data_IF_457447199155
#
_entry.id   IF_457447199155
#
_cell.length_a   1.000
_cell.length_b   1.000
_cell.length_c   1.000
_cell.angle_alpha   90.00
_cell.angle_beta   90.00
_cell.angle_gamma   90.00
#
_symmetry.space_group_name_H-M   'P 1'
#
loop_
_entity.id
_entity.type
_entity.pdbx_description
1 polymer ?
#
# COMPACT_ATOMS: atom_id res chain seq x y z
N UNK A 1 4.08 25.87 -9.33
CA UNK A 1 4.18 25.00 -7.77
C UNK A 1 3.80 23.33 -8.11
N UNK A 2 4.66 22.38 -8.41
CA UNK A 2 3.51 21.31 -8.36
C UNK A 2 2.63 21.23 -7.01
N UNK A 3 1.08 20.82 -7.70
CA UNK A 3 0.08 20.51 -6.96
C UNK A 3 0.75 19.43 -6.25
N UNK A 4 0.44 19.19 -4.73
CA UNK A 4 0.85 18.40 -3.67
C UNK A 4 -0.46 17.43 -3.12
N UNK A 5 -0.85 16.23 -3.16
CA UNK A 5 -1.86 15.60 -1.95
C UNK A 5 -1.55 14.98 -1.06
N UNK A 6 -1.94 15.46 -0.14
CA UNK A 6 -2.31 15.43 1.49
C UNK A 6 -2.82 14.51 2.01
N UNK A 7 -1.89 13.73 2.59
CA UNK A 7 -2.58 12.19 3.75
C UNK A 7 -1.97 12.69 5.09
N UNK A 8 -2.97 13.00 5.94
CA UNK A 8 -2.21 12.88 7.45
C UNK A 8 -2.91 12.33 8.11
N UNK A 9 -2.33 10.90 8.83
CA UNK A 9 -2.25 9.60 9.73
C UNK A 9 -2.30 10.51 11.06
N UNK A 10 -2.88 9.89 12.30
CA UNK A 10 -2.67 10.53 13.55
C UNK A 10 -3.06 9.23 14.38
N UNK A 11 -2.82 8.66 15.35
CA UNK A 11 -2.67 7.68 15.95
C UNK A 11 -2.88 8.08 17.70
N UNK A 12 -4.00 8.09 18.40
CA UNK A 12 -4.43 7.99 19.82
C UNK A 12 -4.18 7.41 20.14
N UNK A 13 -3.19 6.76 21.38
CA UNK A 13 -2.77 5.76 22.17
C UNK A 13 -3.96 5.81 23.58
N UNK A 14 -3.77 4.68 24.20
CA UNK A 14 -4.36 4.18 25.19
C UNK A 14 -4.11 5.66 26.58
N UNK A 15 -3.02 5.85 26.63
CA UNK A 15 -2.53 6.80 27.63
C UNK A 15 -2.95 8.39 27.40
N UNK A 16 -3.61 8.31 26.15
CA UNK A 16 -4.34 10.44 25.69
C UNK A 16 -2.82 10.52 24.88
N UNK A 17 -1.47 9.99 24.65
CA UNK A 17 -0.78 10.41 23.86
C UNK A 17 -0.61 10.14 22.28
N UNK A 18 -0.65 11.04 21.59
CA UNK A 18 -0.91 10.80 19.85
C UNK A 18 0.32 11.41 19.05
N UNK A 19 0.39 10.22 17.73
CA UNK A 19 1.31 10.63 17.00
C UNK A 19 0.84 10.56 15.28
N UNK A 20 1.50 11.83 14.81
CA UNK A 20 0.70 12.49 13.46
C UNK A 20 1.88 12.37 12.31
N UNK A 21 1.55 12.00 11.74
CA UNK A 21 2.26 11.60 9.96
C UNK A 21 1.76 11.87 8.90
N UNK A 22 2.29 13.47 8.68
CA UNK A 22 1.81 14.24 7.49
C UNK A 22 2.79 12.94 6.81
N UNK A 23 1.84 12.86 5.30
CA UNK A 23 2.57 12.44 3.62
C UNK A 23 2.14 13.65 2.91
N UNK A 24 2.99 13.39 2.12
CA UNK A 24 2.84 14.60 0.84
C UNK A 24 3.19 13.68 -0.12
N UNK A 25 1.90 13.73 -1.52
CA UNK A 25 2.55 13.04 -2.76
C UNK A 25 2.29 13.88 -3.91
N UNK A 26 3.89 14.19 -4.96
CA UNK A 26 3.53 14.71 -5.88
C UNK A 26 1.93 14.59 -6.69
N UNK A 27 1.42 15.57 -7.07
CA UNK A 27 -0.18 15.17 -7.46
C UNK A 27 -0.44 14.40 -8.81
N UNK A 28 0.97 14.73 -9.65
CA UNK A 28 0.91 14.00 -11.30
C UNK A 28 1.23 12.83 -11.01
N UNK A 29 2.44 12.67 -10.80
CA UNK A 29 3.47 11.19 -10.61
C UNK A 29 2.83 10.27 -9.28
N UNK A 30 2.43 10.54 -8.18
CA UNK A 30 1.87 10.25 -7.28
C UNK A 30 3.33 9.62 -6.53
N UNK A 31 4.53 10.29 -6.87
CA UNK A 31 5.30 9.75 -6.05
C UNK A 31 5.74 10.12 -4.86
N UNK A 32 5.89 9.67 -3.95
CA UNK A 32 6.14 10.26 -2.05
C UNK A 32 7.15 11.09 -2.22
N UNK A 33 6.57 12.29 -1.27
CA UNK A 33 7.66 13.49 -1.16
C UNK A 33 8.25 13.00 -0.05
N UNK A 34 9.18 12.62 0.74
CA UNK A 34 10.17 12.53 1.63
C UNK A 34 9.73 13.65 2.66
N UNK A 35 9.54 12.92 3.93
CA UNK A 35 9.88 14.37 4.87
C UNK A 35 11.58 14.13 5.04
N UNK A 36 12.43 15.43 5.52
CA UNK A 36 13.40 15.73 5.60
C UNK A 36 14.53 14.09 5.97
N UNK A 37 15.78 14.55 5.60
CA UNK A 37 16.70 13.09 4.86
C UNK A 37 17.08 13.05 6.42
N UNK A 38 16.23 11.86 7.11
CA UNK A 38 17.21 11.00 8.18
C UNK A 38 18.12 10.52 7.81
N UNK A 39 19.59 10.11 8.54
CA UNK A 39 20.51 8.92 8.21
C UNK A 39 19.78 7.59 8.07
N UNK A 40 20.15 6.66 6.47
CA UNK A 40 19.47 6.33 6.38
C UNK A 40 19.94 4.78 6.90
N UNK A 41 19.39 4.01 7.68
CA UNK A 41 19.74 2.69 8.97
C UNK A 41 20.28 1.46 7.64
N UNK A 42 20.98 0.62 8.82
CA UNK A 42 22.15 -0.18 7.58
C UNK A 42 21.20 -1.26 6.95
N UNK A 43 19.74 -1.12 7.76
CA UNK A 43 18.36 -2.18 7.42
C UNK A 43 18.10 -1.80 5.77
N UNK A 44 17.97 -0.28 5.49
CA UNK A 44 17.39 0.30 4.15
C UNK A 44 18.16 0.08 3.06
N UNK A 45 20.18 -0.63 3.19
CA UNK A 45 20.01 -0.91 2.09
C UNK A 45 19.90 -2.23 1.08
N UNK A 46 20.04 -1.55 -0.48
CA UNK A 46 19.57 -2.75 -1.21
C UNK A 46 19.98 -4.17 -0.80
N UNK A 47 21.23 -4.15 -0.70
CA UNK A 47 22.12 -5.80 -0.45
C UNK A 47 21.15 -6.65 0.51
N UNK A 48 20.98 -6.12 1.78
CA UNK A 48 20.44 -6.22 2.89
C UNK A 48 18.53 -6.66 2.97
N UNK A 49 18.67 -8.27 2.66
CA UNK A 49 17.27 -9.16 2.22
C UNK A 49 16.34 -8.05 1.14
N UNK A 50 17.50 -8.11 0.03
CA UNK A 50 16.60 -7.77 -1.24
C UNK A 50 15.70 -8.83 -1.84
N UNK A 51 14.82 -8.32 -1.63
CA UNK A 51 13.23 -9.07 -2.52
C UNK A 51 13.82 -10.34 -3.98
N UNK A 52 13.48 -11.37 -3.72
CA UNK A 52 13.56 -12.24 -4.72
C UNK A 52 13.57 -11.71 -6.79
N UNK A 53 12.47 -10.81 -6.72
CA UNK A 53 12.11 -10.51 -7.67
C UNK A 53 12.13 -8.67 -7.75
N UNK A 54 13.31 -8.41 -7.00
CA UNK A 54 13.85 -7.09 -7.10
C UNK A 54 14.61 -6.94 -8.56
N UNK A 55 13.86 -5.71 -9.07
CA UNK A 55 14.99 -5.69 -10.43
C UNK A 55 16.31 -4.16 -10.60
N UNK A 56 16.32 -4.10 -9.22
CA UNK A 56 16.99 -2.92 -9.13
C UNK A 56 18.25 -3.33 -8.96
N UNK A 57 20.11 -2.93 -9.60
CA UNK A 57 21.00 -3.21 -9.39
C UNK A 57 21.94 -2.56 -8.54
N UNK A 58 22.43 -3.45 -7.59
CA UNK A 58 22.72 -2.69 -6.15
C UNK A 58 23.69 -1.55 -6.56
N UNK A 59 24.74 -2.30 -8.20
CA UNK A 59 25.99 -0.59 -7.87
C UNK A 59 25.23 0.35 -8.43
N UNK A 60 23.96 0.87 -8.66
CA UNK A 60 22.90 1.85 -9.21
C UNK A 60 22.04 2.35 -8.13
N UNK A 61 21.97 1.99 -7.09
CA UNK A 61 20.85 1.44 -5.64
C UNK A 61 21.74 1.41 -4.82
N UNK A 62 21.88 2.18 -3.88
CA UNK A 62 22.42 1.98 -2.66
C UNK A 62 21.30 1.19 -1.71
N UNK A 63 20.07 1.94 -1.60
CA UNK A 63 19.04 1.64 -1.08
C UNK A 63 17.83 1.26 -1.90
N UNK A 64 17.21 0.46 -0.78
CA UNK A 64 16.06 -0.49 -1.38
C UNK A 64 14.82 1.33 -1.13
N UNK A 65 14.57 1.39 -1.67
CA UNK A 65 13.59 2.66 -1.74
C UNK A 65 12.30 2.66 -0.98
N UNK A 66 11.71 1.27 -0.80
CA UNK A 66 10.94 0.88 0.16
C UNK A 66 11.44 0.98 1.58
N UNK A 67 12.32 0.64 1.90
CA UNK A 67 13.12 0.56 3.18
C UNK A 67 13.32 1.75 3.28
N UNK A 68 13.95 2.72 2.72
CA UNK A 68 14.49 4.17 3.14
C UNK A 68 13.14 4.67 3.13
N UNK A 69 12.41 5.23 2.20
CA UNK A 69 11.21 5.73 3.06
C UNK A 69 9.87 5.46 3.91
N UNK A 70 10.21 3.94 4.36
CA UNK A 70 10.01 3.48 5.94
C UNK A 70 10.31 4.01 7.04
N UNK A 71 11.65 4.40 7.17
CA UNK A 71 12.65 4.09 7.87
C UNK A 71 12.22 4.98 8.92
N UNK A 72 11.72 5.84 8.96
CA UNK A 72 11.48 6.62 9.61
C UNK A 72 9.86 5.98 10.42
N UNK A 73 9.25 5.92 9.56
CA UNK A 73 8.03 4.60 10.29
C UNK A 73 8.51 4.03 10.95
N UNK A 74 8.78 2.91 10.57
CA UNK A 74 9.19 1.67 11.16
C UNK A 74 10.11 1.94 12.26
N UNK A 75 11.51 2.92 12.80
CA UNK A 75 11.47 3.31 13.85
C UNK A 75 10.89 4.15 15.13
N UNK A 76 9.46 4.53 14.33
CA UNK A 76 8.65 5.34 16.01
C UNK A 76 7.71 4.39 16.32
N UNK A 77 7.41 3.05 15.40
CA UNK A 77 6.69 1.98 15.56
C UNK A 77 7.37 0.77 15.91
N UNK A 78 8.62 0.64 16.30
CA UNK A 78 9.41 -0.70 16.65
C UNK A 78 9.37 -1.50 17.99
N UNK A 79 8.63 -0.35 19.06
CA UNK A 79 7.98 -0.83 20.12
C UNK A 79 6.86 -1.08 20.31
N UNK A 80 6.10 -0.70 19.49
CA UNK A 80 4.56 -1.44 19.79
C UNK A 80 4.36 -2.53 19.37
N UNK A 81 3.36 -3.36 20.24
CA UNK A 81 2.75 -4.75 20.38
C UNK A 81 1.61 -4.65 18.94
N UNK A 82 1.72 -5.36 18.53
CA UNK A 82 0.93 -5.34 17.19
C UNK A 82 -0.72 -5.23 17.23
N UNK A 83 -1.39 -5.78 18.27
CA UNK A 83 -2.86 -6.11 19.05
C UNK A 83 -2.77 -5.08 19.98
N UNK A 84 -2.11 -3.68 20.35
CA UNK A 84 -2.36 -2.83 21.25
C UNK A 84 -3.60 -1.82 20.84
N UNK A 85 -4.68 -1.79 21.22
CA UNK A 85 -5.81 -0.54 20.46
C UNK A 85 -4.99 0.66 20.63
N UNK A 86 -5.43 1.40 19.42
CA UNK A 86 -5.50 2.62 19.15
C UNK A 86 -6.82 2.88 18.48
N UNK A 87 -6.72 4.18 18.19
CA UNK A 87 -7.71 5.27 18.08
C UNK A 87 -7.08 5.88 16.87
N UNK A 88 -7.04 5.47 15.11
CA UNK A 88 -6.63 5.97 14.16
C UNK A 88 -7.35 7.00 13.48
N UNK A 89 -7.36 8.28 12.98
CA UNK A 89 -7.84 9.00 12.38
C UNK A 89 -7.20 9.31 10.96
N UNK A 90 -7.75 9.19 9.91
CA UNK A 90 -6.59 9.66 8.69
C UNK A 90 -7.51 10.50 7.83
N UNK A 91 -7.29 12.05 7.78
CA UNK A 91 -7.51 13.15 6.95
C UNK A 91 -6.65 13.13 5.39
N UNK A 92 -7.57 12.76 4.69
CA UNK A 92 -7.59 13.34 3.20
C UNK A 92 -8.11 14.55 2.57
N UNK A 93 -7.82 15.26 1.45
CA UNK A 93 -8.73 16.54 0.84
C UNK A 93 -10.05 16.50 1.42
N UNK A 94 -10.38 15.28 1.02
CA UNK A 94 -12.42 15.34 0.75
C UNK A 94 -12.94 15.14 1.87
N UNK A 95 -12.10 14.21 2.80
CA UNK A 95 -12.83 13.69 3.82
C UNK A 95 -12.19 13.16 5.41
N UNK A 96 -12.40 12.91 6.40
CA UNK A 96 -11.35 12.46 7.53
C UNK A 96 -11.96 10.79 7.37
N UNK A 97 -11.33 9.90 7.78
CA UNK A 97 -11.74 8.47 8.37
C UNK A 97 -11.24 8.26 9.59
N UNK A 98 -12.01 7.68 10.64
CA UNK A 98 -11.72 7.42 12.00
C UNK A 98 -12.28 5.80 12.44
N UNK A 99 -11.04 4.91 12.99
CA UNK A 99 -11.34 3.88 13.69
C UNK A 99 -10.86 3.67 14.55
N UNK A 100 -11.27 2.73 15.75
CA UNK A 100 -11.12 2.19 16.94
C UNK A 100 -10.23 0.99 16.40
N UNK A 101 -9.03 0.27 16.49
CA UNK A 101 -8.37 -0.96 16.01
C UNK A 101 -7.00 -1.39 16.57
N UNK A 102 -6.33 -1.96 15.77
CA UNK A 102 -5.49 -2.81 16.53
C UNK A 102 -4.55 -1.38 15.89
N UNK A 103 -2.76 -2.03 16.71
CA UNK A 103 -1.56 -1.16 15.75
C UNK A 103 -1.18 -1.75 14.49
N UNK A 104 -1.75 -3.06 14.46
CA UNK A 104 -1.17 -3.56 12.89
C UNK A 104 -2.28 -2.72 11.83
N UNK A 105 -3.52 -3.05 12.16
CA UNK A 105 -4.37 -2.91 11.16
C UNK A 105 -4.76 -1.27 11.06
N UNK A 106 -4.53 -0.54 12.29
CA UNK A 106 -4.31 0.96 11.81
C UNK A 106 -2.85 1.53 10.85
N UNK A 107 -2.18 0.58 11.05
CA UNK A 107 -0.54 0.56 10.50
C UNK A 107 -0.62 -0.13 9.24
N UNK A 108 -1.15 -0.76 8.79
CA UNK A 108 -1.03 -1.46 7.21
C UNK A 108 -1.36 -0.58 6.11
N UNK A 109 -2.52 0.14 5.93
CA UNK A 109 -2.79 1.09 5.37
C UNK A 109 -1.86 2.01 4.89
N UNK A 110 -1.23 2.64 5.96
CA UNK A 110 -0.32 3.55 6.11
C UNK A 110 1.46 3.33 5.46
N UNK A 111 1.70 1.87 6.20
CA UNK A 111 2.82 1.48 5.04
C UNK A 111 2.32 0.61 3.65
N UNK A 112 1.16 0.68 3.53
CA UNK A 112 0.70 0.06 1.47
C UNK A 112 0.90 1.64 1.31
N UNK A 113 0.39 3.36 1.39
CA UNK A 113 0.96 3.74 0.40
C UNK A 113 2.34 4.06 0.40
N UNK A 114 3.01 4.18 1.91
CA UNK A 114 4.81 4.56 1.65
C UNK A 114 5.13 3.49 0.74
N UNK A 115 5.10 2.16 0.98
CA UNK A 115 5.67 1.14 -0.12
C UNK A 115 5.30 1.42 -1.81
N UNK A 116 4.11 1.90 -1.84
CA UNK A 116 3.14 2.08 -3.24
C UNK A 116 3.99 2.85 -3.99
N UNK A 117 4.33 4.41 -3.24
CA UNK A 117 4.60 5.39 -3.68
C UNK A 117 6.10 5.64 -3.87
N UNK A 118 7.14 4.55 -3.17
CA UNK A 118 8.41 4.78 -3.40
C UNK A 118 8.94 5.06 -3.75
N UNK A 119 8.86 4.28 -4.75
CA UNK A 119 9.05 4.02 -6.29
C UNK A 119 9.85 2.98 -6.48
N UNK A 120 9.72 1.81 -5.99
CA UNK A 120 9.73 0.22 -6.05
C UNK A 120 9.24 0.14 -7.56
N UNK A 121 10.01 -0.58 -8.77
CA UNK A 121 9.48 -0.74 -9.76
C UNK A 121 8.24 -1.75 -9.52
N UNK A 122 7.87 -2.78 -8.88
CA UNK A 122 7.47 -3.76 -8.52
C UNK A 122 5.57 -3.39 -8.17
N UNK A 123 6.18 -2.08 -7.31
CA UNK A 123 4.73 -1.94 -6.42
C UNK A 123 4.15 -0.90 -7.28
N UNK A 124 4.83 0.18 -8.30
CA UNK A 124 4.76 1.45 -8.99
C UNK A 124 3.28 1.21 -9.59
N UNK A 125 2.64 -0.21 -10.07
CA UNK A 125 1.28 -0.14 -10.97
C UNK A 125 0.40 -0.08 -10.01
N UNK A 126 0.48 0.17 -8.42
CA UNK A 126 -0.57 0.19 -7.39
C UNK A 126 -0.56 1.61 -7.27
N UNK A 127 0.25 2.34 -7.82
CA UNK A 127 0.03 4.09 -7.38
C UNK A 127 -1.37 4.46 -7.44
N UNK A 128 -2.29 4.11 -8.68
CA UNK A 128 -3.78 5.12 -8.65
C UNK A 128 -4.59 4.55 -7.60
N UNK A 129 -4.04 3.48 -7.04
CA UNK A 129 -4.69 3.57 -5.52
C UNK A 129 -4.84 4.04 -4.36
N UNK A 130 -3.80 5.08 -4.36
CA UNK A 130 -3.54 5.89 -3.43
C UNK A 130 -3.84 7.03 -3.87
N UNK A 131 -4.24 7.32 -5.01
CA UNK A 131 -5.08 9.06 -5.58
C UNK A 131 -6.75 8.87 -4.48
N UNK A 132 -7.31 7.27 -4.49
CA UNK A 132 -7.99 7.69 -4.00
C UNK A 132 -8.18 6.52 -2.90
N UNK A 133 -7.41 7.01 -1.82
CA UNK A 133 -6.85 5.98 -0.10
C UNK A 133 -8.22 5.73 0.04
N UNK A 134 -8.06 4.81 0.42
CA UNK A 134 -9.74 4.58 1.66
C UNK A 134 -9.04 3.40 2.64
N UNK A 135 -8.95 4.40 4.04
CA UNK A 135 -8.22 3.24 5.00
C UNK A 135 -9.41 2.23 5.51
N UNK A 136 -9.04 0.92 6.48
CA UNK A 136 -9.79 0.42 6.83
C UNK A 136 -11.10 -0.19 5.86
N UNK A 137 -10.80 -0.53 4.61
CA UNK A 137 -11.25 -1.35 3.50
C UNK A 137 -11.74 -2.69 3.74
N UNK A 138 -12.86 -3.20 3.48
CA UNK A 138 -13.31 -4.74 3.56
C UNK A 138 -12.55 -5.07 3.08
N UNK A 139 -12.45 -6.62 2.56
CA UNK A 139 -11.94 -7.42 1.37
C UNK A 139 -12.44 -6.88 0.62
N UNK A 140 -13.97 -6.61 0.36
CA UNK A 140 -14.56 -6.98 -1.00
C UNK A 140 -14.40 -5.44 -1.51
N UNK A 141 -14.53 -4.51 -0.66
CA UNK A 141 -14.06 -3.08 -1.00
C UNK A 141 -12.81 -2.83 -2.04
N UNK A 142 -11.73 -4.07 -1.16
CA UNK A 142 -10.40 -3.51 -1.47
C UNK A 142 -10.02 -4.27 -2.82
N UNK A 143 -10.89 -5.61 -3.07
CA UNK A 143 -10.56 -6.53 -4.35
C UNK A 143 -11.78 -5.63 -5.76
N UNK A 144 -12.46 -5.31 -5.21
CA UNK A 144 -13.48 -4.31 -6.29
C UNK A 144 -12.74 -3.09 -6.74
N UNK A 145 -11.76 -1.90 -5.92
CA UNK A 145 -11.40 -0.91 -5.99
C UNK A 145 -10.11 -1.58 -7.02
N UNK A 146 -8.88 -2.48 -6.63
CA UNK A 146 -8.31 -3.06 -7.40
C UNK A 146 -8.84 -3.30 -9.11
N UNK A 147 -9.64 -4.38 -8.48
CA UNK A 147 -10.17 -4.53 -10.40
C UNK A 147 -10.25 -3.35 -10.99
N UNK A 148 -11.55 -2.55 -10.66
CA UNK A 148 -12.39 -1.37 -10.85
C UNK A 148 -10.59 -0.50 -11.60
N UNK A 149 -9.96 -0.19 -10.74
CA UNK A 149 -8.71 0.67 -10.88
C UNK A 149 -7.87 0.21 -12.03
N UNK A 150 -7.88 -1.47 -12.36
CA UNK A 150 -6.83 -2.21 -13.36
C UNK A 150 -7.19 -2.16 -14.59
N UNK A 151 -8.75 -1.98 -15.02
CA UNK A 151 -9.55 -2.04 -15.98
C UNK A 151 -10.08 -0.45 -16.48
N UNK A 152 -9.50 0.50 -15.34
CA UNK A 152 -9.72 1.69 -15.88
C UNK A 152 -8.21 1.85 -16.73
N UNK A 153 -7.17 1.22 -16.29
CA UNK A 153 -5.60 1.20 -16.88
C UNK A 153 -6.13 0.82 -18.56
N UNK A 154 -6.86 -0.30 -18.21
CA UNK A 154 -6.68 -1.23 -19.81
C UNK A 154 -7.93 -0.19 -20.52
N UNK A 155 -8.26 0.82 -20.08
CA UNK A 155 -9.03 1.53 -21.03
C UNK A 155 -8.28 2.49 -21.26
N UNK A 156 -7.45 2.93 -20.73
CA UNK A 156 -6.62 4.05 -21.08
C UNK A 156 -5.51 3.48 -22.19
N UNK A 157 -4.93 2.46 -21.80
CA UNK A 157 -4.17 1.93 -22.72
C UNK A 157 -4.70 1.48 -23.87
N UNK A 158 -5.90 0.93 -24.86
CA UNK A 158 -7.12 1.00 -25.40
C UNK A 158 -6.97 2.23 -26.36
N UNK A 159 -6.65 3.70 -25.46
CA UNK A 159 -7.04 4.96 -25.82
C UNK A 159 -5.35 5.51 -26.62
N UNK A 160 -4.57 5.27 -25.86
CA UNK A 160 -3.09 5.03 -26.39
C UNK A 160 -2.67 4.21 -27.15
N UNK A 161 -3.47 3.25 -27.90
CA UNK A 161 -2.83 2.57 -29.13
C UNK A 161 -2.15 1.43 -28.74
N UNK A 162 -2.11 1.28 -27.44
CA UNK A 162 -1.47 0.06 -26.75
C UNK A 162 -2.48 -1.17 -26.42
N UNK A 163 -1.56 -1.95 -26.48
CA UNK A 163 -2.75 -3.93 -26.43
C UNK A 163 -3.14 -3.88 -24.61
N UNK A 164 -5.11 -3.94 -24.83
CA UNK A 164 -5.22 -3.82 -23.87
C UNK A 164 -6.11 -5.24 -23.22
N UNK A 165 -6.08 -5.93 -22.31
CA UNK A 165 -6.86 -7.15 -22.03
C UNK A 165 -8.05 -6.62 -21.52
N UNK A 166 -9.17 -7.25 -21.39
CA UNK A 166 -10.73 -7.66 -20.95
C UNK A 166 -10.85 -8.33 -19.91
N UNK A 167 -10.18 -8.05 -19.20
CA UNK A 167 -9.68 -9.35 -17.65
C UNK A 167 -8.82 -8.56 -17.08
N UNK A 168 -8.41 -9.62 -15.82
CA UNK A 168 -7.99 -9.34 -14.93
C UNK A 168 -7.15 -10.28 -14.76
N UNK A 169 -6.08 -11.08 -15.72
CA UNK A 169 -4.80 -11.93 -15.86
C UNK A 169 -4.05 -10.99 -15.26
N UNK A 170 -3.62 -9.95 -16.25
CA UNK A 170 -2.40 -9.00 -15.54
C UNK A 170 -2.61 -8.65 -14.20
N UNK A 171 -3.69 -8.43 -13.69
CA UNK A 171 -4.22 -8.39 -12.13
C UNK A 171 -3.60 -8.91 -11.19
N UNK A 172 -3.79 -10.36 -12.00
CA UNK A 172 -3.25 -11.58 -10.93
C UNK A 172 -1.83 -11.25 -10.81
N UNK A 173 -0.92 -11.48 -11.98
CA UNK A 173 0.29 -11.32 -12.54
C UNK A 173 0.75 -10.27 -11.28
N UNK A 174 0.65 -9.02 -11.57
CA UNK A 174 0.52 -8.04 -10.78
C UNK A 174 0.93 -8.48 -9.48
N UNK A 175 -0.31 -8.82 -8.83
CA UNK A 175 -0.46 -9.12 -7.10
C UNK A 175 0.08 -10.30 -6.76
N UNK A 176 0.56 -11.34 -8.14
CA UNK A 176 1.75 -12.40 -7.87
C UNK A 176 2.85 -11.83 -7.53
N UNK A 177 3.48 -10.47 -8.40
CA UNK A 177 5.12 -10.00 -7.79
C UNK A 177 4.74 -9.24 -6.82
N UNK A 178 3.75 -8.65 -6.04
CA UNK A 178 3.47 -7.93 -4.64
C UNK A 178 3.49 -8.65 -3.92
N UNK A 179 2.86 -10.16 -3.72
CA UNK A 179 3.23 -10.62 -2.42
C UNK A 179 4.68 -11.74 -2.68
N UNK A 180 5.14 -11.36 -3.51
CA UNK A 180 6.66 -11.89 -3.29
C UNK A 180 7.58 -10.88 -2.48
N UNK A 181 7.13 -9.69 -2.89
CA UNK A 181 7.54 -8.55 -2.40
C UNK A 181 7.43 -8.51 -1.04
N UNK A 182 5.91 -8.16 -0.75
CA UNK A 182 5.22 -8.49 1.09
C UNK A 182 6.41 -9.28 1.82
N UNK A 183 6.35 -10.53 1.26
CA UNK A 183 6.55 -11.56 2.14
C UNK A 183 8.07 -11.63 2.55
N UNK A 184 9.39 -11.29 1.44
CA UNK A 184 10.55 -10.93 1.44
C UNK A 184 10.75 -9.80 2.30
N UNK A 185 10.00 -8.58 2.13
CA UNK A 185 10.20 -7.56 2.79
C UNK A 185 9.60 -7.53 4.16
N UNK A 186 8.82 -8.73 4.17
CA UNK A 186 8.08 -9.07 5.80
C UNK A 186 10.00 -9.91 6.77
N UNK A 187 10.82 -10.21 6.44
CA UNK A 187 12.26 -10.59 6.10
C UNK A 187 12.75 -9.10 6.82
N UNK A 188 13.36 -8.39 6.01
CA UNK A 188 13.52 -7.30 6.10
C UNK A 188 13.06 -6.22 7.35
N UNK A 189 11.87 -6.51 7.81
CA UNK A 189 11.33 -5.63 8.59
C UNK A 189 11.55 -6.35 10.35
N UNK A 190 11.49 -7.68 9.98
CA UNK A 190 11.62 -8.60 11.40
C UNK A 190 13.00 -7.97 11.52
N UNK A 191 14.08 -8.23 10.70
CA UNK A 191 15.68 -7.66 11.27
C UNK A 191 15.77 -6.35 11.69
N UNK A 192 14.85 -5.40 11.54
CA UNK A 192 14.93 -4.22 11.69
C UNK A 192 14.19 -3.69 13.06
N UNK A 193 12.80 -4.12 13.65
CA UNK A 193 11.86 -3.58 15.14
C UNK A 193 12.71 -4.67 15.88
N UNK A 194 12.45 -4.61 17.05
CA UNK A 194 12.19 -5.31 18.28
C UNK A 194 10.37 -6.05 18.35
N UNK A 195 9.59 -4.97 18.43
CA UNK A 195 8.32 -5.54 18.06
C UNK A 195 7.70 -5.74 16.59
N UNK A 196 6.16 -6.41 16.98
CA UNK A 196 5.47 -7.03 15.59
C UNK A 196 4.87 -5.98 15.01
N UNK A 197 4.65 -4.87 15.48
CA UNK A 197 3.41 -4.05 15.04
C UNK A 197 3.97 -3.78 13.30
N UNK A 198 5.24 -3.59 12.98
CA UNK A 198 5.40 -3.19 11.61
C UNK A 198 5.65 -4.27 10.73
N UNK A 199 5.71 -5.74 11.34
CA UNK A 199 5.66 -6.77 10.84
C UNK A 199 4.08 -7.20 10.27
N UNK A 200 3.57 -7.64 11.48
CA UNK A 200 2.28 -7.99 11.00
C UNK A 200 1.19 -6.43 10.37
N UNK A 201 1.30 -5.60 10.69
CA UNK A 201 0.94 -4.37 9.53
C UNK A 201 1.44 -5.12 8.21
N UNK A 202 2.06 -5.06 7.71
CA UNK A 202 2.88 -6.00 6.46
C UNK A 202 2.07 -6.86 5.86
N UNK A 203 2.20 -8.31 6.91
CA UNK A 203 1.56 -9.32 6.97
C UNK A 203 -0.39 -9.32 6.54
N UNK A 204 -1.10 -8.00 7.07
CA UNK A 204 -2.03 -7.70 6.55
C UNK A 204 -2.06 -7.67 5.20
N UNK A 205 -1.37 -6.85 4.56
CA UNK A 205 -1.17 -6.15 2.91
C UNK A 205 -0.99 -7.37 2.33
N UNK A 206 0.14 -8.31 2.85
CA UNK A 206 0.09 -9.56 2.26
C UNK A 206 -0.74 -10.65 2.08
N UNK A 207 -1.58 -10.84 2.82
CA UNK A 207 -2.81 -11.20 2.81
C UNK A 207 -3.79 -11.02 1.46
N UNK A 208 -3.96 -9.45 1.65
CA UNK A 208 -4.84 -8.50 0.67
C UNK A 208 -4.29 -9.48 -0.65
N UNK A 209 -2.94 -8.87 -0.66
CA UNK A 209 -2.11 -9.44 -2.47
C UNK A 209 -2.30 -10.62 -2.53
N UNK A 210 -2.42 -11.96 -1.82
CA UNK A 210 -2.27 -13.09 -2.26
C UNK A 210 -3.59 -13.60 -2.68
N UNK A 211 -4.99 -13.05 -1.70
CA UNK A 211 -6.43 -13.91 -1.76
C UNK A 211 -6.86 -13.04 -3.18
N UNK A 212 -6.52 -11.77 -3.67
CA UNK A 212 -6.21 -11.30 -5.33
C UNK A 212 -6.92 -12.35 -6.08
N UNK A 213 -5.75 -12.74 -6.25
CA UNK A 213 -5.73 -13.90 -7.58
C UNK A 213 -6.86 -15.13 -7.00
N UNK A 214 -6.83 -15.33 -6.25
CA UNK A 214 -8.10 -16.33 -5.82
C UNK A 214 -9.46 -15.71 -5.52
N UNK A 215 -9.57 -14.68 -5.05
CA UNK A 215 -10.91 -14.48 -4.54
C UNK A 215 -11.96 -13.05 -6.04
N UNK A 216 -10.88 -12.78 -6.75
CA UNK A 216 -11.31 -11.40 -7.21
C UNK A 216 -12.73 -11.71 -8.15
N UNK A 217 -12.33 -12.87 -9.07
CA UNK A 217 -13.82 -13.25 -9.63
C UNK A 217 -15.28 -13.63 -8.88
N UNK A 218 -15.00 -14.12 -8.00
CA UNK A 218 -15.67 -14.35 -6.97
C UNK A 218 -16.24 -13.05 -6.09
N UNK A 219 -15.70 -12.20 -6.03
CA UNK A 219 -15.96 -11.17 -5.58
C UNK A 219 -16.70 -10.09 -6.10
N UNK A 220 -16.25 -10.26 -7.75
CA UNK A 220 -16.91 -9.40 -8.49
C UNK A 220 -18.69 -10.12 -9.10
N UNK A 221 -18.53 -11.50 -9.03
CA UNK A 221 -19.79 -12.28 -9.25
C UNK A 221 -20.45 -11.70 -7.63
N UNK A 222 -20.61 -11.84 -6.30
CA UNK A 222 -21.23 -10.79 -5.39
C UNK A 222 -22.13 -9.87 -5.16
N UNK A 223 -21.17 -8.92 -6.37
CA UNK A 223 -21.77 -7.45 -6.61
C UNK A 223 -22.55 -7.72 -7.81
N UNK A 224 -21.88 -8.09 -8.93
CA UNK A 224 -23.26 -8.26 -10.16
C UNK A 224 -24.73 -8.10 -9.90
N UNK A 225 -25.67 -8.47 -9.17
CA UNK A 225 -26.79 -7.82 -9.08
C UNK A 225 -27.11 -6.32 -9.22
N UNK A 226 -25.74 -6.24 -8.27
CA UNK A 226 -25.81 -4.38 -8.75
C UNK A 226 -25.58 -3.37 -9.69
N UNK A 227 -25.39 -4.44 -10.82
CA UNK A 227 -25.07 -3.82 -11.96
C UNK A 227 -26.43 -4.33 -13.10
N UNK A 228 -27.74 -4.90 -12.37
CA UNK A 228 -28.91 -5.09 -13.25
C UNK A 228 -29.28 -4.37 -14.30
N UNK A 229 -28.98 -2.77 -13.72
CA UNK A 229 -29.52 -1.98 -14.65
C UNK A 229 -28.70 -1.98 -16.10
N UNK A 230 -27.45 -2.02 -16.10
CA UNK A 230 -26.28 -2.42 -16.99
C UNK A 230 -26.31 -3.24 -17.68
N UNK A 231 -27.19 -4.75 -17.29
CA UNK A 231 -26.54 -6.02 -18.31
C UNK A 231 -28.29 -5.89 -18.87
N UNK A 232 -29.40 -5.31 -18.78
CA UNK A 232 -30.64 -5.36 -19.43
C UNK A 232 -31.46 -6.43 -18.55
N UNK A 233 -32.93 -6.84 -19.19
CA UNK A 233 -33.66 -7.93 -18.24
C UNK A 233 -32.87 -8.99 -18.82
N UNK A 234 -32.82 -10.01 -17.83
CA UNK A 234 -31.70 -11.58 -17.67
C UNK A 234 -33.06 -12.00 -19.02
#
# INVERSE_FOLDING_TARGET
MAETIRIKYTYTFGDGTSRSFPLALDATTLAFIPQAKVEPPLWTLLSINKCSNCPLDEQRHTYCPVALNLSGIVQQFKDFISHERVAVQVAVEERAYAKETTMQQGLSPLLGIIMTTSGCPVMEPLKPMVRFHLPFASLTETIFRMVSMYLVAQYFRQQSGMPAELGIEGLKKIYGQVNLVNRDFAKRLRAAAEKDANVNALVILDCFAAMLPLAAEETLEQVRDSFAAYLGPA
#
